data_IF_235581583451
#
_entry.id   IF_235581583451
#
_cell.length_a   1.000
_cell.length_b   1.000
_cell.length_c   1.000
_cell.angle_alpha   90.00
_cell.angle_beta   90.00
_cell.angle_gamma   90.00
#
_symmetry.space_group_name_H-M   'P 1'
#
loop_
_entity.id
_entity.type
_entity.pdbx_description
1 polymer ?
#
# COMPACT_ATOMS: atom_id res chain seq x y z
N UNK A 1 -6.79 -10.32 7.24
CA UNK A 1 -6.03 -10.79 6.46
C UNK A 1 -5.09 -9.97 5.95
N UNK A 2 -5.09 -8.44 5.27
CA UNK A 2 -4.00 -7.70 4.81
C UNK A 2 -3.05 -6.77 5.75
N UNK A 3 -3.17 -7.07 7.36
CA UNK A 3 -3.12 -6.71 8.38
C UNK A 3 -1.56 -7.69 8.42
N UNK A 4 -2.00 -8.88 8.44
CA UNK A 4 -1.16 -10.35 8.60
C UNK A 4 -0.37 -10.14 7.59
N UNK A 5 -0.83 -10.26 6.86
CA UNK A 5 0.40 -10.49 5.44
C UNK A 5 1.13 -9.37 5.43
N UNK A 6 0.68 -8.32 5.52
CA UNK A 6 1.34 -7.00 5.16
C UNK A 6 2.40 -7.04 6.32
N UNK A 7 2.58 -7.09 7.87
CA UNK A 7 2.95 -7.16 8.62
C UNK A 7 4.48 -8.31 8.30
N UNK A 8 3.59 -9.43 8.03
CA UNK A 8 4.83 -10.77 7.70
C UNK A 8 5.99 -10.58 6.13
N UNK A 9 5.55 -9.69 5.60
CA UNK A 9 6.52 -8.85 4.34
C UNK A 9 7.49 -8.19 5.09
N UNK A 10 7.69 -7.36 6.26
CA UNK A 10 8.39 -6.89 6.91
C UNK A 10 9.19 -7.46 8.14
N UNK A 11 8.09 -8.69 8.37
CA UNK A 11 9.23 -9.60 9.46
C UNK A 11 10.63 -9.66 9.17
N UNK A 12 12.01 -9.43 10.04
CA UNK A 12 13.10 -9.40 9.83
C UNK A 12 13.37 -10.63 9.96
N UNK A 13 14.39 -10.96 8.74
CA UNK A 13 15.12 -12.32 8.66
C UNK A 13 16.25 -12.08 8.44
N UNK A 14 16.89 -12.81 8.18
CA UNK A 14 18.56 -12.48 7.72
C UNK A 14 18.79 -12.59 6.36
N UNK A 15 17.89 -13.61 5.85
CA UNK A 15 17.42 -13.61 4.29
C UNK A 15 16.89 -12.49 3.90
N UNK A 16 15.84 -12.16 4.33
CA UNK A 16 15.16 -10.36 4.10
C UNK A 16 16.02 -9.46 3.99
N UNK A 17 16.98 -9.61 5.17
CA UNK A 17 17.79 -8.55 5.21
C UNK A 17 18.66 -8.62 3.76
N UNK A 18 19.31 -9.67 3.60
CA UNK A 18 20.32 -9.70 2.80
C UNK A 18 19.63 -9.39 0.72
N UNK A 19 17.95 -9.76 0.93
CA UNK A 19 17.89 -9.30 -0.08
C UNK A 19 17.24 -8.02 -0.03
N UNK A 20 16.63 -7.10 0.76
CA UNK A 20 16.50 -5.73 0.26
C UNK A 20 18.22 -5.59 0.40
N UNK A 21 19.36 -5.77 1.30
CA UNK A 21 20.66 -4.75 1.00
C UNK A 21 20.74 -5.04 -0.70
N UNK A 22 20.62 -6.35 -0.85
CA UNK A 22 20.95 -6.33 -2.37
C UNK A 22 20.19 -5.51 -3.47
N UNK A 23 18.91 -5.67 -3.40
CA UNK A 23 17.84 -4.89 -4.02
C UNK A 23 18.52 -3.03 -3.82
N UNK A 24 18.15 -2.47 -2.57
CA UNK A 24 18.84 -1.37 -2.42
C UNK A 24 19.86 -0.81 -2.82
N UNK A 25 21.04 -1.39 -2.58
CA UNK A 25 22.29 -1.00 -2.79
C UNK A 25 23.32 -1.76 -3.87
N UNK A 26 23.18 -3.02 -4.29
CA UNK A 26 23.23 -3.88 -5.60
C UNK A 26 22.17 -4.21 -6.68
N UNK A 27 21.23 -3.15 -7.12
CA UNK A 27 20.22 -3.64 -8.17
C UNK A 27 20.50 -4.64 -9.14
N UNK A 28 21.80 -4.30 -9.70
CA UNK A 28 22.02 -4.97 -10.57
C UNK A 28 22.65 -6.49 -10.56
N UNK A 29 22.69 -7.16 -8.97
CA UNK A 29 23.11 -7.92 -8.97
C UNK A 29 22.04 -8.98 -8.17
N UNK A 30 20.57 -8.09 -8.17
CA UNK A 30 19.42 -8.35 -7.78
C UNK A 30 19.08 -10.03 -8.54
N UNK A 31 18.67 -10.13 -9.77
CA UNK A 31 18.47 -11.18 -10.44
C UNK A 31 19.64 -12.25 -9.96
N UNK A 32 20.67 -12.52 -10.12
CA UNK A 32 21.74 -12.93 -9.81
C UNK A 32 22.02 -13.56 -8.30
N UNK A 33 21.33 -13.12 -7.24
CA UNK A 33 20.89 -13.37 -5.92
C UNK A 33 19.37 -13.94 -6.14
N UNK A 34 18.95 -13.80 -6.69
CA UNK A 34 17.54 -13.94 -6.84
C UNK A 34 16.64 -13.38 -5.87
N UNK A 35 17.42 -11.78 -5.40
CA UNK A 35 16.71 -11.20 -4.83
C UNK A 35 15.05 -11.01 -5.14
N UNK A 36 14.18 -11.34 -4.26
CA UNK A 36 12.78 -10.76 -4.12
C UNK A 36 12.28 -9.49 -3.22
N UNK A 37 11.50 -8.30 -3.72
CA UNK A 37 11.49 -7.46 -2.69
C UNK A 37 9.87 -7.83 -2.27
N UNK A 38 9.20 -8.70 -2.95
CA UNK A 38 7.91 -9.20 -2.29
C UNK A 38 8.43 -10.94 -2.00
N UNK A 39 7.78 -11.63 -1.18
CA UNK A 39 7.89 -12.88 -0.71
C UNK A 39 6.92 -13.76 -2.07
N UNK A 40 7.31 -14.78 -1.76
CA UNK A 40 6.28 -15.89 -2.95
C UNK A 40 4.61 -15.59 -2.33
N UNK A 41 5.02 -16.08 -1.05
CA UNK A 41 3.59 -16.20 -0.53
C UNK A 41 2.86 -14.17 -0.50
N UNK A 42 3.65 -13.33 -0.47
CA UNK A 42 3.07 -12.31 -0.58
C UNK A 42 2.55 -12.01 -2.19
N UNK A 43 2.86 -12.17 -2.81
CA UNK A 43 2.89 -12.19 -4.29
C UNK A 43 1.80 -12.98 -4.46
N UNK A 44 1.56 -14.32 -4.41
CA UNK A 44 0.64 -15.03 -5.03
C UNK A 44 -0.84 -14.09 -4.14
N UNK A 45 -0.66 -13.55 -3.05
CA UNK A 45 -1.69 -12.95 -1.95
C UNK A 45 -1.94 -11.46 -3.44
N UNK A 46 -1.39 -11.09 -3.32
CA UNK A 46 -1.47 -10.03 -3.65
C UNK A 46 -2.02 -9.89 -5.35
N UNK A 47 -1.46 -10.35 -6.30
CA UNK A 47 -2.20 -11.28 -7.63
C UNK A 47 -3.77 -12.00 -7.63
N UNK A 48 -3.68 -12.40 -6.26
CA UNK A 48 -5.55 -13.05 -6.05
C UNK A 48 -5.98 -11.84 -5.77
N UNK A 49 -5.97 -11.00 -4.71
CA UNK A 49 -6.61 -10.09 -4.13
C UNK A 49 -6.87 -8.90 -5.34
N UNK A 50 -5.56 -8.86 -5.97
CA UNK A 50 -5.37 -7.10 -6.49
C UNK A 50 -6.61 -7.45 -8.34
N UNK A 51 -6.21 -8.52 -8.68
CA UNK A 51 -6.73 -9.67 -9.49
C UNK A 51 -8.17 -9.32 -9.73
N UNK A 52 -8.76 -10.17 -8.64
CA UNK A 52 -10.18 -10.17 -8.03
C UNK A 52 -10.81 -8.87 -8.04
N UNK A 53 -10.17 -7.89 -7.90
CA UNK A 53 -10.73 -6.84 -7.60
C UNK A 53 -10.87 -5.71 -8.81
N UNK A 54 -10.07 -5.76 -9.71
CA UNK A 54 -10.25 -5.75 -11.08
C UNK A 54 -11.21 -5.87 -11.62
N UNK A 55 -11.33 -7.52 -11.60
CA UNK A 55 -12.19 -8.34 -12.35
C UNK A 55 -13.92 -7.64 -12.06
N UNK A 56 -13.49 -7.36 -10.37
CA UNK A 56 -15.01 -7.03 -9.90
C UNK A 56 -15.17 -5.81 -11.11
N UNK A 57 -14.26 -4.83 -10.65
CA UNK A 57 -14.53 -3.46 -11.39
C UNK A 57 -14.79 -3.43 -12.42
N UNK A 58 -14.21 -4.02 -13.53
CA UNK A 58 -14.72 -4.39 -14.91
C UNK A 58 -15.94 -4.82 -15.05
N UNK A 59 -15.96 -5.98 -14.77
CA UNK A 59 -17.83 -6.37 -14.22
C UNK A 59 -19.01 -5.65 -14.22
N UNK A 60 -18.78 -4.87 -13.10
CA UNK A 60 -20.09 -3.90 -12.50
C UNK A 60 -19.87 -2.48 -13.00
N UNK A 61 -18.81 -2.13 -14.12
CA UNK A 61 -18.90 -0.64 -14.22
C UNK A 61 -18.90 0.21 -13.40
N UNK A 62 -18.57 -0.02 -12.07
CA UNK A 62 -18.71 1.22 -10.96
C UNK A 62 -17.41 2.03 -10.87
N UNK A 63 -17.47 3.18 -10.69
CA UNK A 63 -16.38 3.88 -10.65
C UNK A 63 -16.29 4.36 -9.14
N UNK A 64 -15.19 4.47 -8.61
CA UNK A 64 -15.11 5.02 -6.96
C UNK A 64 -13.84 6.17 -6.99
N UNK A 65 -12.78 6.42 -7.87
CA UNK A 65 -12.15 7.57 -8.34
C UNK A 65 -10.80 7.13 -7.30
N UNK A 66 -10.72 5.66 -7.42
CA UNK A 66 -9.12 5.08 -6.17
C UNK A 66 -8.20 4.56 -7.34
N UNK A 67 -7.13 4.30 -6.56
CA UNK A 67 -6.07 3.63 -7.61
C UNK A 67 -6.98 2.61 -8.55
N UNK A 68 -7.69 1.55 -8.12
CA UNK A 68 -7.81 0.76 -8.58
C UNK A 68 -8.74 0.85 -9.91
N UNK A 69 -9.37 2.34 -10.09
CA UNK A 69 -9.67 2.88 -11.58
C UNK A 69 -8.68 3.10 -12.47
N UNK A 70 -7.55 3.51 -11.29
CA UNK A 70 -6.52 4.11 -12.67
C UNK A 70 -6.14 2.90 -13.38
N UNK A 71 -5.88 1.57 -12.19
CA UNK A 71 -5.15 0.66 -12.79
C UNK A 71 -6.28 -0.45 -14.02
N UNK A 72 -7.13 -0.02 -14.15
CA UNK A 72 -8.54 -0.73 -14.81
C UNK A 72 -8.46 0.08 -16.31
N UNK A 73 -8.29 0.78 -16.23
CA UNK A 73 -8.21 2.01 -17.46
C UNK A 73 -6.66 1.87 -17.81
N UNK A 74 -6.05 1.96 -17.33
CA UNK A 74 -4.42 1.46 -17.81
C UNK A 74 -4.73 0.09 -18.21
N UNK A 75 -5.30 -1.02 -17.99
CA UNK A 75 -5.28 -2.19 -18.52
C UNK A 75 -6.17 -2.13 -19.90
N UNK A 76 -7.79 -1.53 -20.29
CA UNK A 76 -7.98 -0.98 -20.88
C UNK A 76 -7.58 -0.36 -22.16
N UNK A 77 -6.42 0.45 -21.79
CA UNK A 77 -6.25 1.05 -22.84
C UNK A 77 -4.62 0.14 -23.12
N UNK A 78 -4.38 -0.66 -23.22
CA UNK A 78 -3.16 -1.41 -22.80
C UNK A 78 -3.95 -2.52 -24.46
N UNK A 79 -5.30 -3.09 -23.44
CA UNK A 79 -6.22 -4.02 -24.72
C UNK A 79 -6.21 -3.31 -25.43
N UNK A 80 -7.07 -2.02 -25.88
CA UNK A 80 -7.27 -1.30 -27.35
C UNK A 80 -5.94 -1.19 -27.79
N UNK A 81 -4.72 -0.88 -27.79
CA UNK A 81 -3.63 -1.08 -27.94
C UNK A 81 -2.50 -2.22 -28.53
N UNK A 82 -3.48 -3.32 -28.32
CA UNK A 82 -2.81 -4.48 -28.41
C UNK A 82 -1.73 -5.54 -27.95
N UNK A 83 -1.44 -3.94 -26.59
CA UNK A 83 -0.22 -4.36 -25.90
C UNK A 83 -0.20 -4.86 -24.52
N UNK A 84 -1.79 -5.87 -24.16
CA UNK A 84 -2.20 -6.25 -23.46
C UNK A 84 -1.04 -7.85 -23.28
N UNK A 85 -0.83 -8.09 -22.15
CA UNK A 85 0.11 -9.56 -21.96
C UNK A 85 0.08 -9.79 -20.46
N UNK A 86 0.69 -10.74 -19.87
CA UNK A 86 0.68 -11.28 -18.50
C UNK A 86 2.04 -10.56 -17.78
N UNK A 87 2.43 -9.83 -18.54
CA UNK A 87 3.37 -9.29 -17.70
C UNK A 87 2.97 -7.96 -17.38
N UNK A 88 2.08 -7.39 -18.66
CA UNK A 88 1.74 -6.13 -17.61
C UNK A 88 0.74 -6.17 -17.11
N UNK A 89 -0.19 -7.65 -16.81
CA UNK A 89 -1.09 -7.91 -15.65
C UNK A 89 -0.29 -7.73 -14.46
N UNK A 90 0.94 -8.74 -14.28
CA UNK A 90 1.68 -8.47 -12.87
C UNK A 90 2.46 -6.88 -12.97
N UNK A 91 3.00 -6.33 -14.01
CA UNK A 91 2.99 -4.73 -13.27
C UNK A 91 1.88 -4.41 -12.82
N UNK A 92 0.55 -4.54 -13.33
CA UNK A 92 -0.16 -3.21 -12.81
C UNK A 92 -0.79 -4.15 -11.23
N UNK A 93 -0.52 -5.47 -11.10
CA UNK A 93 -0.33 -5.59 -9.57
C UNK A 93 0.65 -5.49 -8.60
N UNK A 94 1.69 -5.44 -9.68
CA UNK A 94 3.10 -4.69 -8.54
C UNK A 94 2.70 -3.34 -8.17
N UNK A 95 2.52 -2.39 -9.23
CA UNK A 95 2.19 -1.19 -8.66
C UNK A 95 1.24 -0.84 -7.71
N UNK A 96 0.19 -1.88 -7.55
CA UNK A 96 -0.79 -1.76 -6.26
C UNK A 96 -0.01 -2.07 -4.86
N UNK A 97 0.82 -3.25 -5.40
CA UNK A 97 1.25 -3.74 -4.39
C UNK A 97 2.54 -2.98 -3.51
N UNK A 98 2.96 -2.20 -4.31
CA UNK A 98 3.97 -0.80 -3.96
C UNK A 98 3.38 0.54 -2.96
N UNK A 99 2.06 0.83 -3.80
CA UNK A 99 1.51 1.86 -2.71
C UNK A 99 1.05 1.18 -1.31
N UNK A 100 0.70 0.14 -1.72
CA UNK A 100 -0.08 -0.43 -0.44
C UNK A 100 1.22 -0.78 0.68
N UNK A 101 2.05 -1.31 0.25
CA UNK A 101 3.30 -1.73 1.16
C UNK A 101 3.96 -0.32 1.79
N UNK A 102 4.27 0.20 0.74
CA UNK A 102 4.97 2.19 1.55
C UNK A 102 4.05 2.48 2.17
N UNK A 103 2.90 2.88 1.67
CA UNK A 103 1.65 3.53 2.89
C UNK A 103 2.00 2.66 4.11
N UNK A 104 1.68 1.05 4.39
CA UNK A 104 1.65 0.54 5.28
C UNK A 104 2.06 0.76 6.28
N UNK A 105 3.46 0.38 6.11
CA UNK A 105 4.34 -0.52 7.36
C UNK A 105 5.12 1.23 7.83
N UNK A 106 5.52 2.60 7.30
CA UNK A 106 6.01 3.71 7.24
C UNK A 106 4.55 4.54 8.33
N UNK A 107 3.39 4.34 7.80
CA UNK A 107 2.31 5.11 8.18
C UNK A 107 1.86 4.36 9.58
N UNK A 108 1.50 2.68 9.78
CA UNK A 108 1.31 2.46 10.72
C UNK A 108 2.73 2.21 11.85
N UNK A 109 3.64 2.60 11.61
CA UNK A 109 5.04 2.67 12.51
C UNK A 109 4.83 4.60 13.62
N UNK A 110 4.81 5.30 12.62
CA UNK A 110 4.21 6.57 12.93
C UNK A 110 3.30 6.95 13.57
N UNK A 111 1.97 5.93 13.35
CA UNK A 111 0.45 6.26 14.36
C UNK A 111 1.21 5.46 15.31
N UNK A 112 2.05 4.40 15.44
CA UNK A 112 1.77 3.57 16.58
C UNK A 112 2.66 4.79 17.71
N UNK A 113 3.86 4.98 17.01
CA UNK A 113 4.67 5.99 18.30
C UNK A 113 4.48 7.20 18.33
N UNK A 114 3.48 7.90 17.65
CA UNK A 114 2.52 9.46 18.24
C UNK A 114 1.98 8.95 19.40
N UNK A 115 0.71 7.85 18.88
CA UNK A 115 -0.18 7.25 19.93
C UNK A 115 0.76 7.17 20.94
N UNK A 116 2.00 6.58 21.05
CA UNK A 116 2.64 5.85 22.28
C UNK A 116 3.22 7.01 23.18
N UNK A 117 3.65 8.11 22.58
CA UNK A 117 4.02 9.32 23.00
C UNK A 117 3.14 10.21 23.41
N UNK A 118 2.08 10.37 23.23
CA UNK A 118 0.71 10.94 23.08
C UNK A 118 -0.19 10.57 24.69
N UNK A 119 -0.17 9.31 24.52
CA UNK A 119 -0.73 8.52 26.03
C UNK A 119 0.18 8.61 27.06
N UNK A 120 1.40 9.04 27.12
CA UNK A 120 2.36 9.63 28.07
C UNK A 120 2.42 10.83 28.60
N UNK A 121 1.61 11.75 27.84
CA UNK A 121 1.40 13.38 27.67
C UNK A 121 -0.09 13.73 27.61
N UNK A 122 -0.30 13.39 29.01
CA UNK A 122 -2.17 13.93 29.27
C UNK A 122 -2.10 15.39 28.13
N UNK A 123 -1.21 15.99 28.90
CA UNK A 123 -1.35 17.74 28.51
C UNK A 123 -1.62 18.27 26.94
N UNK A 124 -0.60 17.19 26.33
CA UNK A 124 -0.87 17.01 24.94
C UNK A 124 -2.02 16.72 24.24
N UNK A 125 -2.32 15.54 25.17
CA UNK A 125 -3.40 14.50 24.56
C UNK A 125 -4.67 15.43 24.36
N UNK A 126 -4.66 16.43 25.60
CA UNK A 126 -6.00 17.12 26.17
C UNK A 126 -5.91 18.41 24.89
N UNK A 127 -4.67 19.16 24.82
CA UNK A 127 -4.38 20.25 23.97
C UNK A 127 -5.12 19.48 22.32
N UNK A 128 -4.75 18.58 21.86
CA UNK A 128 -5.05 17.81 20.43
C UNK A 128 -6.54 17.21 20.15
N UNK A 129 -7.26 17.39 21.39
CA UNK A 129 -8.53 16.93 21.46
C UNK A 129 -9.28 18.23 21.11
N UNK A 130 -9.01 19.23 22.01
CA UNK A 130 -9.70 20.53 21.82
C UNK A 130 -8.88 20.90 20.49
N UNK A 131 -8.25 20.86 20.04
CA UNK A 131 -8.10 21.84 18.30
C UNK A 131 -8.43 20.74 17.57
N UNK A 132 -9.16 19.37 17.90
CA UNK A 132 -9.84 18.66 16.84
C UNK A 132 -11.46 19.09 16.62
N UNK A 133 -11.67 19.59 18.57
CA UNK A 133 -13.01 19.63 18.39
C UNK A 133 -12.93 21.37 17.68
N UNK A 134 -12.33 22.34 17.91
CA UNK A 134 -12.68 23.51 17.62
C UNK A 134 -12.51 23.30 15.75
N UNK A 135 -11.96 22.44 15.65
CA UNK A 135 -11.61 22.47 13.77
C UNK A 135 -13.18 22.20 13.26
N UNK A 136 -13.86 20.78 14.31
CA UNK A 136 -15.23 20.13 13.92
C UNK A 136 -16.08 21.42 13.64
N UNK A 137 -15.47 22.33 15.10
CA UNK A 137 -16.93 23.04 15.37
C UNK A 137 -16.91 24.15 14.09
N UNK A 138 -15.60 24.54 13.60
CA UNK A 138 -15.39 25.52 12.52
C UNK A 138 -16.05 25.02 11.54
N UNK A 139 -15.67 23.60 10.90
CA UNK A 139 -16.25 23.04 9.89
C UNK A 139 -17.40 22.98 9.83
N UNK A 140 -18.39 23.15 10.80
CA UNK A 140 -19.92 22.83 11.26
C UNK A 140 -20.22 21.09 11.13
N UNK A 141 -19.15 20.83 12.14
CA UNK A 141 -19.23 19.24 11.98
C UNK A 141 -18.75 18.30 11.27
N UNK A 142 -18.49 18.75 10.24
CA UNK A 142 -17.33 17.81 8.89
C UNK A 142 -16.20 17.99 9.08
N UNK A 143 -15.10 16.68 8.23
CA UNK A 143 -14.33 17.02 8.32
C UNK A 143 -14.40 16.89 6.51
N UNK A 144 -13.04 18.09 6.05
CA UNK A 144 -13.03 18.48 5.00
C UNK A 144 -10.85 17.80 5.01
N UNK A 145 -10.31 18.18 3.66
CA UNK A 145 -9.33 18.01 3.17
C UNK A 145 -8.64 19.65 3.42
N UNK A 146 -9.39 20.46 2.91
CA UNK A 146 -9.42 21.91 3.02
C UNK A 146 -9.61 22.21 4.72
#
# INVERSE_FOLDING_TARGET
EFRVKGRQLFNFTLSRAKDFFVIFFFPKWASTFRAQFFTTEYSAFLRGTIGQVMALREKSKATRNDLIDVLVSLKEEAIAKGEYNAQLQDILTAQAAVFFSAGFETSSSTMTFALYELSKRLDLQERLRNEICEALIAEQGKMSYE
#
